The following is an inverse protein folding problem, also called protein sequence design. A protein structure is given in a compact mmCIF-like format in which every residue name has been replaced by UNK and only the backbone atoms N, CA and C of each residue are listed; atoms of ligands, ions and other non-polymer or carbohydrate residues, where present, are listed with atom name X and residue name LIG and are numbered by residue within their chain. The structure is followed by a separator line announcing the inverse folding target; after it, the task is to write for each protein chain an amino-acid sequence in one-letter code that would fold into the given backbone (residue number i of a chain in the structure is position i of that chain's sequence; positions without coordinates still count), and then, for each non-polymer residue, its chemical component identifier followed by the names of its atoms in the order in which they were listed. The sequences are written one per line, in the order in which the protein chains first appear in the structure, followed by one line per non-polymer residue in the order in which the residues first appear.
data_IF_466364270007
#
_entry.id   IF_466364270007
#
_cell.length_a   1.000
_cell.length_b   1.000
_cell.length_c   1.000
_cell.angle_alpha   90.00
_cell.angle_beta   90.00
_cell.angle_gamma   90.00
#
_symmetry.space_group_name_H-M   'P 1'
#
loop_
_entity.id
_entity.type
_entity.pdbx_description
1 polymer ?
#
# COMPACT_ATOMS: atom_id res chain seq x y z
N UNK A 1 -13.43 6.58 3.59
CA UNK A 1 -12.08 6.56 2.89
C UNK A 1 -12.33 8.24 2.79
N UNK A 2 -13.46 9.13 2.45
CA UNK A 2 -13.71 10.05 1.99
C UNK A 2 -13.63 10.54 0.53
N UNK A 3 -14.07 9.56 -0.04
CA UNK A 3 -13.93 9.49 -1.77
C UNK A 3 -14.22 7.99 -2.07
N UNK A 4 -14.87 7.89 -3.41
CA UNK A 4 -15.40 6.75 -4.21
C UNK A 4 -13.88 6.22 -4.54
N UNK A 5 -13.91 5.06 -3.98
CA UNK A 5 -12.48 3.58 -4.27
C UNK A 5 -13.17 3.44 -5.87
N UNK A 6 -12.40 3.53 -6.74
CA UNK A 6 -12.55 2.95 -8.30
C UNK A 6 -12.44 1.24 -7.59
N UNK A 7 -12.43 0.58 -7.70
CA UNK A 7 -12.79 -0.84 -6.58
C UNK A 7 -12.90 -1.17 -5.24
N UNK A 8 -14.14 -0.84 -5.00
CA UNK A 8 -14.55 -1.61 -3.85
C UNK A 8 -13.27 -2.95 -2.95
N UNK A 9 -13.04 -3.61 -3.68
CA UNK A 9 -12.49 -4.83 -2.98
C UNK A 9 -11.15 -5.16 -4.39
N UNK A 10 -10.09 -4.12 -3.96
CA UNK A 10 -9.04 -4.36 -4.20
C UNK A 10 -7.73 -4.18 -3.06
N UNK A 11 -6.27 -4.32 -3.63
CA UNK A 11 -5.09 -4.35 -2.37
C UNK A 11 -5.18 -2.43 -2.04
N UNK A 12 -5.22 -1.57 -3.22
CA UNK A 12 -5.01 -0.27 -2.90
C UNK A 12 -6.23 0.19 -2.62
N UNK A 13 -7.43 -0.08 -2.11
CA UNK A 13 -8.70 0.37 -1.26
C UNK A 13 -8.25 -0.18 0.33
N UNK A 14 -7.35 -1.52 -0.01
CA UNK A 14 -7.17 -1.94 1.45
C UNK A 14 -5.86 -0.87 2.01
N UNK A 15 -4.88 -0.76 1.15
CA UNK A 15 -4.27 0.41 1.54
C UNK A 15 -4.69 1.74 2.09
N UNK A 16 -5.41 2.50 1.08
CA UNK A 16 -6.00 3.53 1.60
C UNK A 16 -6.73 3.99 2.91
N UNK A 17 -7.17 2.42 3.19
CA UNK A 17 -8.10 2.67 4.38
C UNK A 17 -7.38 2.50 5.28
N UNK A 18 -6.10 1.64 5.31
CA UNK A 18 -5.22 1.44 6.49
C UNK A 18 -4.30 2.66 6.65
N UNK A 19 -3.91 3.44 5.33
CA UNK A 19 -3.59 4.96 5.67
C UNK A 19 -4.28 5.75 6.45
N UNK A 20 -5.32 5.52 6.29
CA UNK A 20 -6.47 7.13 6.84
C UNK A 20 -6.56 5.95 8.44
N UNK A 21 -6.46 4.65 8.68
CA UNK A 21 -6.46 4.48 10.06
C UNK A 21 -6.12 5.03 10.66
N UNK A 22 -4.52 4.79 10.45
CA UNK A 22 -2.90 5.25 11.00
C UNK A 22 -2.91 6.83 10.82
N UNK A 23 -3.72 7.80 10.07
CA UNK A 23 -3.25 9.09 10.23
C UNK A 23 -4.65 9.04 11.21
N UNK A 24 -5.55 8.58 11.10
CA UNK A 24 -6.42 8.84 12.64
C UNK A 24 -5.94 8.56 13.72
N UNK A 25 -5.36 7.47 14.08
CA UNK A 25 -4.48 7.06 14.93
C UNK A 25 -3.51 8.07 15.59
N UNK A 26 -3.07 8.16 14.80
CA UNK A 26 -1.57 9.64 15.08
C UNK A 26 -2.12 11.16 15.16
N UNK A 27 -3.46 11.35 14.92
CA UNK A 27 -4.36 12.34 15.43
C UNK A 27 -4.81 12.24 16.97
N UNK A 28 -4.91 10.98 17.33
CA UNK A 28 -5.41 10.92 18.95
C UNK A 28 -4.14 10.52 19.77
N UNK A 29 -3.12 9.77 19.18
CA UNK A 29 -1.75 9.46 19.86
C UNK A 29 -0.29 9.63 18.99
N UNK A 30 -0.32 11.22 19.04
CA UNK A 30 1.19 11.94 18.02
C UNK A 30 2.38 11.01 18.24
N UNK A 31 2.39 10.96 20.06
CA UNK A 31 3.86 10.38 19.90
C UNK A 31 3.51 8.43 20.42
N UNK A 32 2.69 7.90 20.28
CA UNK A 32 2.49 6.75 20.31
C UNK A 32 3.04 5.57 18.90
N UNK A 33 3.62 4.27 19.22
CA UNK A 33 3.10 3.52 18.10
C UNK A 33 1.88 3.35 17.39
N UNK A 34 1.71 3.51 16.09
CA UNK A 34 0.23 3.31 15.94
C UNK A 34 0.34 2.86 14.70
N UNK A 35 -0.49 1.51 14.65
CA UNK A 35 -0.95 0.86 13.34
C UNK A 35 -2.19 1.16 12.95
N UNK A 36 -2.59 1.56 11.29
CA UNK A 36 -3.69 1.45 10.80
C UNK A 36 -3.88 0.01 10.23
N UNK A 37 -4.85 -0.46 10.11
CA UNK A 37 -5.35 -1.78 9.28
C UNK A 37 -6.75 -1.17 8.22
N UNK A 38 -6.19 -1.80 7.42
CA UNK A 38 -7.90 -1.84 6.27
C UNK A 38 -8.09 -3.45 6.02
N UNK A 39 -9.40 -3.62 5.64
CA UNK A 39 -9.61 -5.06 4.81
C UNK A 39 -10.94 -4.69 3.86
N UNK A 40 -10.35 -5.31 3.01
CA UNK A 40 -11.79 -5.54 1.40
C UNK A 40 -12.05 -6.50 0.99
N UNK A 41 -13.27 -7.43 1.57
CA UNK A 41 -13.48 -9.03 0.74
C UNK A 41 -14.73 -8.84 -0.01
N UNK A 42 -14.35 -9.94 -1.42
CA UNK A 42 -14.95 -9.84 -1.61
C UNK A 42 -14.94 -11.61 -1.48
N UNK A 43 -16.22 -12.43 -0.53
CA UNK A 43 -16.89 -13.52 -0.35
C UNK A 43 -17.98 -14.30 -1.07
N UNK A 44 -18.31 -15.74 -0.92
CA UNK A 44 -19.50 -15.90 -1.40
C UNK A 44 -20.74 -15.80 -0.89
N UNK A 45 -21.66 -15.38 -2.37
CA UNK A 45 -23.01 -14.97 -1.76
C UNK A 45 -24.16 -15.27 -2.19
N UNK A 46 -25.24 -15.45 -2.02
CA UNK A 46 -26.57 -16.54 -2.76
C UNK A 46 -26.58 -15.62 -4.27
N UNK A 47 -25.65 -15.35 -4.56
CA UNK A 47 -25.43 -14.49 -6.05
C UNK A 47 -24.85 -15.13 -6.67
N UNK A 48 -24.46 -16.36 -7.74
CA UNK A 48 -23.17 -16.37 -8.41
C UNK A 48 -22.50 -14.93 -9.07
N UNK A 49 -21.56 -15.29 -9.04
CA UNK A 49 -20.20 -13.77 -9.18
C UNK A 49 -19.37 -14.45 -10.15
N UNK A 50 -19.05 -13.75 -11.02
CA UNK A 50 -18.21 -14.12 -12.55
C UNK A 50 -16.65 -14.01 -12.02
N UNK A 51 -16.33 -13.15 -10.96
CA UNK A 51 -14.95 -12.60 -10.64
C UNK A 51 -14.51 -13.81 -9.16
N UNK A 52 -13.18 -13.65 -8.89
CA UNK A 52 -12.52 -14.56 -7.75
C UNK A 52 -13.45 -14.24 -6.40
N UNK A 53 -13.73 -14.93 -5.61
CA UNK A 53 -13.62 -14.29 -4.06
C UNK A 53 -12.42 -14.11 -3.54
N UNK A 54 -11.70 -13.83 -2.90
CA UNK A 54 -10.85 -12.43 -2.24
C UNK A 54 -11.22 -11.90 -1.31
N UNK A 55 -9.85 -11.71 -0.46
CA UNK A 55 -9.24 -11.21 0.66
C UNK A 55 -8.52 -9.78 0.50
N UNK A 56 -8.19 -9.12 0.70
CA UNK A 56 -6.98 -8.09 1.00
C UNK A 56 -7.07 -7.20 2.35
N UNK A 57 -5.44 -7.43 2.79
CA UNK A 57 -5.49 -6.55 4.07
C UNK A 57 -4.31 -5.65 3.91
N UNK A 58 -3.89 -4.60 4.28
CA UNK A 58 -3.59 -3.91 4.18
C UNK A 58 -2.97 -3.21 5.65
N UNK A 59 -1.50 -3.36 6.77
CA UNK A 59 -1.44 -3.03 7.98
C UNK A 59 -0.37 -1.25 7.21
N UNK A 60 -0.72 -0.39 8.14
CA UNK A 60 0.28 1.06 7.43
C UNK A 60 1.17 1.43 9.21
N UNK A 61 2.22 1.28 9.20
CA UNK A 61 2.87 1.69 10.35
C UNK A 61 3.89 3.03 10.16
N UNK A 62 4.45 3.40 11.20
CA UNK A 62 5.53 4.68 11.13
C UNK A 62 6.37 4.01 10.09
N UNK A 63 6.74 3.02 10.32
CA UNK A 63 8.48 2.59 9.71
C UNK A 63 7.69 1.24 8.10
N UNK A 64 6.62 0.61 8.26
CA UNK A 64 6.37 0.10 7.07
C UNK A 64 4.97 -0.19 6.50
N UNK A 65 4.73 -0.34 5.15
CA UNK A 65 3.49 -0.79 4.75
C UNK A 65 3.06 -2.35 4.09
N UNK A 66 2.66 -2.88 4.80
CA UNK A 66 2.11 -4.16 4.56
C UNK A 66 1.02 -4.56 3.82
N UNK A 67 1.14 -4.68 3.08
CA UNK A 67 -0.10 -5.92 1.79
C UNK A 67 -0.41 -7.30 1.68
N UNK A 68 -1.57 -7.91 2.31
CA UNK A 68 -1.66 -9.47 2.46
C UNK A 68 -2.76 -9.16 1.09
N UNK A 69 -2.93 -10.57 0.45
CA UNK A 69 -3.96 -10.81 -0.68
C UNK A 69 -3.87 -12.57 -0.60
N UNK A 70 -5.27 -13.08 -0.59
CA UNK A 70 -5.43 -14.11 -0.43
C UNK A 70 -7.06 -14.87 -1.69
N UNK A 71 -6.47 -15.68 -2.30
CA UNK A 71 -7.78 -16.00 -3.17
C UNK A 71 -8.49 -16.87 -2.76
N UNK A 72 -9.74 -17.06 -2.85
CA UNK A 72 -10.47 -18.22 -1.62
C UNK A 72 -11.05 -18.86 -2.45
N UNK A 73 -11.13 -20.11 -2.29
CA UNK A 73 -11.81 -20.90 -3.01
C UNK A 73 -13.26 -21.01 -2.81
N UNK A 74 -13.72 -20.78 -4.15
CA UNK A 74 -15.66 -21.12 -4.39
C UNK A 74 -16.31 -21.86 -4.28
N UNK A 75 -15.50 -23.09 -3.87
CA UNK A 75 -16.44 -24.46 -3.36
C UNK A 75 -16.68 -24.09 -1.99
N UNK A 76 -16.02 -23.73 -0.89
CA UNK A 76 -16.52 -23.32 0.47
C UNK A 76 -17.39 -22.42 0.41
N UNK A 77 -18.19 -22.62 1.69
CA UNK A 77 -19.37 -22.14 2.16
C UNK A 77 -19.08 -20.44 2.75
N UNK A 78 -19.55 -20.21 3.06
CA UNK A 78 -19.52 -18.46 3.30
C UNK A 78 -19.00 -18.45 4.61
N UNK A 79 -18.99 -19.44 5.79
CA UNK A 79 -18.77 -19.42 7.26
C UNK A 79 -17.00 -20.11 6.84
N UNK A 80 -16.81 -20.78 6.02
CA UNK A 80 -15.49 -21.40 5.79
C UNK A 80 -14.73 -19.55 4.96
N UNK A 81 -15.38 -18.93 4.22
CA UNK A 81 -14.21 -18.33 3.85
C UNK A 81 -14.52 -17.07 4.90
N UNK A 82 -15.23 -16.96 5.37
CA UNK A 82 -15.27 -15.58 6.29
C UNK A 82 -14.10 -16.06 7.45
N UNK A 83 -13.81 -17.30 8.00
CA UNK A 83 -12.63 -17.80 8.63
C UNK A 83 -11.33 -17.69 8.06
N UNK A 84 -11.18 -17.62 6.56
CA UNK A 84 -10.40 -17.18 6.33
C UNK A 84 -9.71 -15.50 5.87
N UNK A 85 -10.64 -15.25 5.88
CA UNK A 85 -10.80 -13.71 5.95
C UNK A 85 -10.20 -13.26 7.17
N UNK A 86 -10.89 -13.60 8.56
CA UNK A 86 -10.46 -13.54 9.63
C UNK A 86 -9.02 -13.90 10.00
N UNK A 87 -8.57 -15.04 9.76
CA UNK A 87 -7.24 -15.68 9.79
C UNK A 87 -5.95 -14.23 9.17
N UNK A 88 -6.50 -13.91 7.87
CA UNK A 88 -5.79 -12.95 7.70
C UNK A 88 -5.60 -11.72 8.39
N UNK A 89 -6.47 -11.23 8.42
CA UNK A 89 -7.02 -9.96 9.28
C UNK A 89 -5.83 -10.37 10.60
N UNK A 90 -6.18 -11.19 11.47
CA UNK A 90 -5.26 -11.67 12.71
C UNK A 90 -3.80 -11.81 12.16
N UNK A 91 -3.15 -12.20 10.89
CA UNK A 91 -2.07 -12.56 10.22
C UNK A 91 -1.25 -11.13 10.25
N UNK A 92 -2.09 -10.42 9.52
CA UNK A 92 -1.54 -8.60 9.05
C UNK A 92 -1.50 -8.02 10.48
N UNK A 93 -2.30 -8.01 11.52
CA UNK A 93 -2.15 -7.52 12.87
C UNK A 93 -1.17 -7.93 13.87
N UNK A 94 -1.04 -9.40 13.07
CA UNK A 94 0.41 -9.83 14.47
C UNK A 94 1.38 -9.65 13.41
N UNK A 95 1.96 -9.80 12.18
CA UNK A 95 2.49 -9.05 11.62
C UNK A 95 3.32 -7.96 11.90
N UNK A 96 2.11 -6.74 11.63
CA UNK A 96 2.42 -5.33 12.08
C UNK A 96 2.93 -5.17 13.35
N UNK A 97 2.55 -6.00 14.35
CA UNK A 97 3.27 -5.68 15.89
C UNK A 97 4.85 -6.21 15.97
N UNK A 98 4.93 -6.82 14.83
CA UNK A 98 6.06 -7.71 15.27
C UNK A 98 6.41 -9.09 15.44
N UNK A 99 5.23 -9.34 15.70
CA UNK A 99 5.15 -10.84 15.81
C UNK A 99 6.04 -11.82 14.84
N UNK A 100 6.50 -12.89 15.38
CA UNK A 100 7.09 -13.89 14.45
C UNK A 100 6.38 -14.76 13.54
N UNK A 101 6.89 -14.90 12.55
CA UNK A 101 6.05 -16.15 11.56
C UNK A 101 5.38 -17.38 11.42
N UNK A 102 5.88 -17.77 12.63
CA UNK A 102 5.79 -18.95 13.49
C UNK A 102 4.29 -19.05 13.58
N UNK A 103 3.53 -18.19 14.38
CA UNK A 103 2.92 -17.89 14.67
C UNK A 103 1.69 -17.59 13.83
N UNK A 104 2.19 -16.77 12.67
CA UNK A 104 1.21 -16.58 11.75
C UNK A 104 0.81 -17.58 10.43
N UNK A 105 1.81 -18.65 10.29
CA UNK A 105 1.17 -19.80 9.13
C UNK A 105 0.80 -20.75 10.32
N UNK A 106 0.73 -20.80 12.26
CA UNK A 106 0.10 -21.67 12.85
C UNK A 106 -1.93 -21.15 12.83
N UNK A 107 -1.34 -19.12 12.81
CA UNK A 107 -2.92 -19.17 12.42
C UNK A 107 -3.93 -19.08 11.17
N UNK A 108 -2.88 -19.36 10.08
CA UNK A 108 -3.01 -19.78 8.65
C UNK A 108 -3.59 -21.12 8.38
N UNK A 109 -2.93 -21.61 8.90
CA UNK A 109 -2.74 -23.68 8.96
C UNK A 109 -3.50 -24.01 9.96
N UNK A 110 -4.95 -24.08 10.04
CA UNK A 110 -5.22 -25.25 11.27
C UNK A 110 -5.46 -26.61 10.54
N UNK A 111 -4.21 -27.11 11.75
CA UNK A 111 -3.74 -28.84 11.29
C UNK A 111 -5.37 -29.90 11.27
N UNK A 112 -6.17 -29.03 11.47
CA UNK A 112 -7.58 -29.99 11.30
C UNK A 112 -8.42 -30.05 9.87
N UNK A 113 -7.84 -28.91 9.37
CA UNK A 113 -8.63 -28.81 7.89
C UNK A 113 -7.18 -29.33 6.71
N UNK A 114 -7.80 -30.24 6.43
CA UNK A 114 -6.79 -31.01 5.13
C UNK A 114 -6.95 -29.64 4.27
N UNK A 115 -5.07 -29.13 4.07
CA UNK A 115 -4.71 -27.76 3.46
C UNK A 115 -4.47 -28.20 1.25
N UNK A 116 -6.40 -29.02 1.06
CA UNK A 116 -6.70 -28.70 -0.48
C UNK A 116 -6.82 -27.91 -0.92
N UNK A 117 -5.70 -27.39 -1.79
CA UNK A 117 -5.69 -25.72 -2.49
C UNK A 117 -6.37 -24.31 -1.80
N UNK A 118 -6.00 -24.10 -0.29
CA UNK A 118 -5.42 -22.86 0.00
C UNK A 118 -4.64 -22.28 -1.03
N UNK A 119 -4.76 -20.94 -1.56
CA UNK A 119 -4.41 -20.42 -2.65
C UNK A 119 -3.21 -19.86 -1.75
N UNK A 120 -1.92 -19.60 -1.73
CA UNK A 120 -0.79 -19.11 -0.75
C UNK A 120 -1.18 -17.75 -0.96
N UNK A 121 -1.47 -17.40 0.31
CA UNK A 121 -1.36 -15.66 0.99
C UNK A 121 -0.43 -15.19 0.29
N UNK A 122 -0.44 -14.05 -0.43
CA UNK A 122 0.55 -13.44 -0.88
C UNK A 122 1.04 -12.22 -0.02
N UNK A 123 2.31 -11.67 -0.05
CA UNK A 123 2.85 -10.29 1.16
C UNK A 123 3.23 -9.93 0.25
N UNK A 124 3.83 -8.57 -0.14
CA UNK A 124 4.34 -7.49 -0.11
C UNK A 124 4.53 -6.73 1.03
N UNK A 125 5.83 -6.21 0.90
CA UNK A 125 6.09 -4.90 2.52
C UNK A 125 7.23 -3.96 1.82
N UNK A 126 7.00 -3.14 1.73
CA UNK A 126 8.06 -1.90 1.91
C UNK A 126 8.15 -1.19 3.23
N UNK A 127 9.66 -1.28 3.83
CA UNK A 127 10.19 -0.42 4.50
C UNK A 127 10.49 0.79 4.50
N UNK A 128 9.90 1.74 5.31
CA UNK A 128 10.45 3.36 4.71
C UNK A 128 11.39 3.95 5.49
N UNK A 129 12.36 3.98 4.62
CA UNK A 129 13.70 4.66 4.98
C UNK A 129 13.83 6.30 6.01
N UNK A 130 14.55 6.26 6.37
CA UNK A 130 13.79 7.19 7.43
C UNK A 130 13.03 8.89 7.10
N UNK A 131 14.20 9.39 6.00
CA UNK A 131 13.81 10.47 5.17
C UNK A 131 11.99 10.61 5.12
N UNK A 132 11.25 9.09 4.39
CA UNK A 132 10.20 8.98 4.19
C UNK A 132 9.23 8.52 5.45
N UNK A 133 9.89 8.17 6.37
CA UNK A 133 8.90 8.65 7.90
C UNK A 133 8.49 9.92 8.29
N UNK A 134 10.10 10.69 8.02
CA UNK A 134 9.57 12.13 8.36
C UNK A 134 8.47 12.73 7.06
N UNK A 135 8.48 12.63 6.46
CA UNK A 135 7.47 13.05 5.13
C UNK A 135 6.50 13.05 5.60
N UNK A 136 6.06 11.45 6.16
CA UNK A 136 4.58 10.82 5.97
C UNK A 136 4.17 11.91 7.87
N UNK A 137 5.22 11.69 8.53
CA UNK A 137 4.27 12.45 9.84
C UNK A 137 4.60 14.15 9.97
N UNK A 138 5.17 14.34 8.77
CA UNK A 138 5.25 16.16 8.42
C UNK A 138 6.48 16.87 9.49
N UNK A 139 7.33 16.05 9.79
CA UNK A 139 8.44 16.66 10.35
C UNK A 139 9.35 16.93 9.11
N UNK A 140 9.51 16.52 7.96
CA UNK A 140 9.93 17.23 7.23
C UNK A 140 9.03 17.27 5.70
N UNK A 141 9.53 18.58 4.73
CA UNK A 141 8.74 18.69 3.99
C UNK A 141 8.88 18.38 2.71
N UNK A 142 10.43 17.72 2.17
CA UNK A 142 11.03 16.80 1.39
C UNK A 142 11.64 16.11 1.38
N UNK A 143 12.46 15.60 1.02
CA UNK A 143 13.65 14.69 1.06
C UNK A 143 13.98 14.68 -0.42
N UNK A 144 15.29 14.26 -0.36
CA UNK A 144 15.84 13.96 -1.97
C UNK A 144 16.79 12.98 -2.02
N UNK A 145 17.14 12.20 -3.10
CA UNK A 145 17.95 11.37 -3.72
C UNK A 145 18.80 11.57 -4.65
N UNK A 146 20.50 12.26 -4.41
CA UNK A 146 21.41 12.69 -5.14
C UNK A 146 21.08 13.79 -5.72
N UNK A 147 20.23 14.71 -5.58
CA UNK A 147 20.56 15.78 -6.21
C UNK A 147 20.21 17.04 -5.73
N UNK A 148 21.78 18.32 -5.13
CA UNK A 148 22.19 18.61 -3.96
C UNK A 148 21.64 20.01 -4.22
N UNK A 149 20.88 20.16 -5.38
CA UNK A 149 19.84 21.43 -5.77
C UNK A 149 19.10 21.65 -6.58
N UNK A 150 18.05 21.31 -7.45
CA UNK A 150 17.50 21.19 -8.81
C UNK A 150 16.75 22.59 -8.79
N UNK A 151 17.20 22.65 -9.83
CA UNK A 151 16.96 24.40 -10.43
C UNK A 151 15.54 24.32 -10.63
N UNK A 152 14.66 23.31 -11.90
CA UNK A 152 13.78 23.28 -11.82
C UNK A 152 12.90 21.85 -11.50
N UNK A 153 11.57 22.18 -11.26
CA UNK A 153 11.00 20.82 -10.55
C UNK A 153 9.77 20.93 -11.34
N UNK A 154 9.33 19.58 -11.35
CA UNK A 154 8.35 18.50 -12.39
C UNK A 154 7.88 18.10 -11.58
N UNK A 155 6.46 18.73 -10.42
CA UNK A 155 5.89 17.68 -9.73
C UNK A 155 5.11 16.79 -10.48
N UNK A 156 4.91 15.85 -10.14
CA UNK A 156 3.89 14.90 -10.17
C UNK A 156 3.45 13.80 -9.48
N UNK A 157 2.35 12.66 -10.18
CA UNK A 157 2.22 11.44 -9.11
C UNK A 157 3.03 10.57 -10.46
N UNK A 158 3.48 10.72 -11.39
CA UNK A 158 4.31 9.65 -12.03
C UNK A 158 3.78 8.31 -11.84
N UNK A 159 2.12 7.92 -12.56
CA UNK A 159 1.90 6.62 -11.97
C UNK A 159 0.91 6.02 -13.30
N UNK A 160 1.49 5.81 -14.37
CA UNK A 160 3.18 5.46 -14.48
C UNK A 160 3.61 6.48 -14.99
N UNK A 161 5.06 7.09 -15.11
CA UNK A 161 5.79 8.02 -15.89
C UNK A 161 5.28 7.75 -17.98
N UNK A 162 5.01 8.35 -18.66
CA UNK A 162 4.67 8.17 -20.12
C UNK A 162 4.88 9.09 -21.01
N UNK A 163 5.47 8.93 -22.05
CA UNK A 163 6.39 9.62 -23.45
C UNK A 163 5.33 11.53 -23.37
N UNK A 164 3.95 11.51 -23.19
CA UNK A 164 3.92 13.31 -22.69
C UNK A 164 4.60 13.58 -21.45
N UNK A 165 4.96 13.12 -20.34
CA UNK A 165 5.82 13.49 -19.35
C UNK A 165 7.63 13.61 -19.67
N UNK A 166 7.88 12.73 -20.76
CA UNK A 166 9.25 12.54 -21.37
C UNK A 166 9.45 13.71 -22.06
N UNK A 167 8.31 14.02 -23.19
CA UNK A 167 8.20 15.23 -24.17
C UNK A 167 8.25 16.77 -23.40
N UNK A 168 7.86 16.63 -22.56
CA UNK A 168 7.75 17.80 -21.83
C UNK A 168 9.31 18.21 -20.89
N UNK A 169 9.64 17.09 -19.87
CA UNK A 169 10.77 17.21 -19.33
C UNK A 169 12.29 17.34 -21.00
N UNK A 170 12.16 17.07 -22.05
CA UNK A 170 13.13 16.96 -23.43
C UNK A 170 12.92 18.36 -23.63
N UNK A 171 11.74 18.96 -23.76
CA UNK A 171 11.34 20.59 -24.43
C UNK A 171 11.97 21.43 -23.42
N UNK A 172 11.39 21.41 -22.17
CA UNK A 172 11.84 22.18 -20.57
C UNK A 172 13.20 22.61 -20.66
N UNK A 173 14.05 21.12 -20.89
CA UNK A 173 15.75 21.00 -20.39
C UNK A 173 16.06 21.71 -21.68
N UNK A 174 15.63 21.63 -23.44
CA UNK A 174 16.36 22.49 -24.41
C UNK A 174 15.92 23.59 -24.35
N UNK A 175 14.73 24.37 -23.65
CA UNK A 175 14.76 25.89 -23.56
C UNK A 175 15.51 26.29 -22.43
N UNK A 176 15.39 25.78 -21.40
CA UNK A 176 16.18 26.36 -20.18
C UNK A 176 17.84 25.92 -20.23
N UNK A 177 18.27 24.90 -20.85
CA UNK A 177 19.70 24.43 -20.71
C UNK A 177 20.26 23.98 -19.30
N UNK A 178 18.83 23.89 -18.34
CA UNK A 178 19.23 23.08 -17.27
C UNK A 178 18.67 21.33 -16.93
N UNK A 179 19.14 20.69 -16.25
CA UNK A 179 18.32 19.23 -16.47
C UNK A 179 16.68 20.01 -15.45
N UNK A 180 15.96 18.81 -15.55
CA UNK A 180 14.53 19.09 -15.03
C UNK A 180 14.75 17.74 -13.80
N UNK A 181 14.68 18.19 -13.03
CA UNK A 181 14.36 16.95 -11.27
C UNK A 181 12.61 16.61 -11.60
N UNK A 182 12.29 15.60 -11.18
CA UNK A 182 11.04 14.86 -10.92
C UNK A 182 10.93 14.81 -9.36
N UNK A 183 9.50 15.60 -8.91
CA UNK A 183 9.12 15.49 -7.84
C UNK A 183 7.58 14.88 -7.63
N UNK A 184 8.08 13.78 -6.35
CA UNK A 184 7.02 12.65 -6.67
C UNK A 184 6.03 13.63 -5.58
N UNK A 185 5.03 14.09 -5.70
CA UNK A 185 3.87 14.51 -4.33
C UNK A 185 3.30 13.71 -3.43
N UNK A 186 3.81 13.37 -2.53
CA UNK A 186 3.60 12.11 -1.40
C UNK A 186 1.92 12.89 -0.55
N UNK A 187 1.87 14.14 -1.06
CA UNK A 187 0.30 14.36 -0.51
C UNK A 187 -0.42 14.79 -1.49
N UNK A 188 -1.70 14.28 -1.82
CA UNK A 188 -3.25 15.31 -2.47
C UNK A 188 -3.77 15.38 -1.42
N UNK A 189 -4.73 16.84 -2.14
CA UNK A 189 -5.91 16.68 -1.25
C UNK A 189 -7.12 15.79 -1.21
N UNK A 190 -7.31 15.09 -2.49
CA UNK A 190 -8.63 14.59 -2.58
C UNK A 190 -8.22 13.32 -2.19
N UNK A 191 -7.19 13.05 -1.79
CA UNK A 191 -6.88 11.29 -1.42
C UNK A 191 -6.00 11.37 -0.68
N UNK A 192 -5.66 9.96 0.64
CA UNK A 192 -4.41 9.68 1.22
C UNK A 192 -3.12 10.13 0.73
N UNK A 193 -2.46 10.68 1.84
CA UNK A 193 -0.61 10.24 1.33
C UNK A 193 -0.48 8.91 0.41
N UNK A 194 0.55 9.04 -0.18
CA UNK A 194 0.76 7.49 -0.75
C UNK A 194 1.33 6.83 0.83
N UNK A 195 1.50 5.49 0.09
CA UNK A 195 2.46 4.33 1.05
C UNK A 195 3.35 3.91 0.68
N UNK A 196 3.92 3.22 1.86
CA UNK A 196 5.82 3.41 1.49
C UNK A 196 5.18 1.94 0.00
N UNK A 197 4.52 1.27 -0.06
CA UNK A 197 4.79 0.60 -1.16
C UNK A 197 4.53 1.55 -2.59
N UNK A 198 3.32 2.64 -2.69
CA UNK A 198 3.08 3.44 -3.89
C UNK A 198 4.34 4.37 -3.88
N UNK A 199 4.85 4.59 -2.84
CA UNK A 199 6.41 5.38 -2.97
C UNK A 199 7.47 5.04 -3.33
N UNK A 200 7.81 3.25 -3.08
CA UNK A 200 8.78 2.46 -3.42
C UNK A 200 8.67 2.48 -4.98
N UNK A 201 7.17 1.56 -5.23
CA UNK A 201 6.97 1.91 -6.65
C UNK A 201 7.43 2.54 -7.59
N UNK A 202 7.04 3.96 -7.43
CA UNK A 202 7.21 4.91 -7.95
C UNK A 202 8.61 5.16 -8.25
N UNK A 203 9.17 5.39 -7.22
CA UNK A 203 10.36 5.78 -6.85
C UNK A 203 11.16 4.63 -7.51
N UNK A 204 11.13 3.29 -7.64
CA UNK A 204 11.72 2.34 -8.96
C UNK A 204 11.59 2.43 -10.39
N UNK A 205 10.02 2.94 -10.65
CA UNK A 205 9.85 3.30 -12.39
C UNK A 205 10.86 4.74 -12.61
N UNK A 206 10.88 5.40 -11.89
CA UNK A 206 11.82 6.70 -11.86
C UNK A 206 13.16 6.68 -11.90
N UNK A 207 13.82 5.44 -11.24
CA UNK A 207 15.51 5.10 -11.55
C UNK A 207 16.05 5.44 -12.64
N UNK A 208 15.20 5.05 -13.48
CA UNK A 208 16.17 5.16 -15.13
C UNK A 208 15.93 6.59 -15.54
N UNK A 209 15.55 7.69 -15.09
CA UNK A 209 15.38 8.91 -15.33
C UNK A 209 15.68 9.66 -14.28
N UNK A 210 16.75 10.66 -14.43
CA UNK A 210 17.40 11.35 -13.86
C UNK A 210 16.96 12.72 -12.79
#
# INVERSE_FOLDING_TARGET
LGFDPLQAVSENTARQMAMRAYLRAKKLEPHGSVIGLGSTAAITTNRDRKGDDRCFVAAQSDHHTAEFSLVLDKSNDRLTQEQHCQRLILSAMAHACGLEDNDLNNLIHDNKTPVAQASAAHMRQANAPLPWQQLLIGTANSTQSGVTSPQILFPGAFNPLHAGHLKMIDYAEQKLGQRVTLEISTFNVDKPPLDYLDMQDRVGLLQDHP
#
